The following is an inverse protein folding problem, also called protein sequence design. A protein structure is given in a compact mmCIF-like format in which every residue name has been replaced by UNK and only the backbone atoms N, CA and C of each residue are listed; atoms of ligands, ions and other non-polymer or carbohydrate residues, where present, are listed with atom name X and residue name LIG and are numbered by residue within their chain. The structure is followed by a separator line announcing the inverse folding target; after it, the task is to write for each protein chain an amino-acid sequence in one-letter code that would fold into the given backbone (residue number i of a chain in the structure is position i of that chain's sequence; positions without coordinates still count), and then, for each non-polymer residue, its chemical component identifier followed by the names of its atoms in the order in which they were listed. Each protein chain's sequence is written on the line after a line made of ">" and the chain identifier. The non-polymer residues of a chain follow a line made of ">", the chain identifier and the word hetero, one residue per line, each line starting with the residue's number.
data_IF_887943603044
#
_entry.id   IF_887943603044
#
_cell.length_a   1.000
_cell.length_b   1.000
_cell.length_c   1.000
_cell.angle_alpha   90.00
_cell.angle_beta   90.00
_cell.angle_gamma   90.00
#
_symmetry.space_group_name_H-M   'P 1'
#
loop_
_entity.id
_entity.type
_entity.pdbx_description
1 polymer ?
#
# COMPACT_ATOMS: atom_id res chain seq x y z
N UNK A 1 -18.79 32.52 -9.17
CA UNK A 1 -17.42 31.64 -9.05
C UNK A 1 -17.28 30.38 -9.43
N UNK A 2 -18.18 29.85 -10.53
CA UNK A 2 -18.27 28.60 -10.77
C UNK A 2 -16.76 27.98 -11.42
N UNK A 3 -16.49 26.81 -10.53
CA UNK A 3 -14.66 26.26 -11.10
C UNK A 3 -14.78 25.57 -12.38
N UNK A 4 -14.00 26.41 -13.33
CA UNK A 4 -13.45 25.50 -14.46
C UNK A 4 -12.95 24.24 -14.27
N UNK A 5 -12.78 24.20 -13.12
CA UNK A 5 -11.49 22.54 -12.84
C UNK A 5 -12.67 21.50 -12.47
N UNK A 6 -14.37 21.48 -12.27
CA UNK A 6 -15.06 20.59 -11.72
C UNK A 6 -15.41 19.57 -12.97
N UNK A 7 -15.05 19.60 -14.17
CA UNK A 7 -15.50 18.75 -14.98
C UNK A 7 -15.26 17.70 -16.00
N UNK A 8 -13.54 17.51 -16.08
CA UNK A 8 -12.94 16.83 -15.89
C UNK A 8 -12.62 15.31 -15.45
N UNK A 9 -13.22 14.68 -15.70
CA UNK A 9 -13.67 12.92 -15.17
C UNK A 9 -12.10 12.48 -15.80
N UNK A 10 -11.99 12.80 -17.13
CA UNK A 10 -10.89 12.24 -18.05
C UNK A 10 -10.28 13.51 -18.47
N UNK A 11 -9.06 13.30 -18.96
CA UNK A 11 -8.02 13.58 -20.12
C UNK A 11 -7.63 13.17 -21.23
N UNK A 12 -7.73 13.96 -22.07
CA UNK A 12 -7.07 13.01 -23.45
C UNK A 12 -5.93 13.73 -24.03
N UNK A 13 -4.91 12.66 -24.00
CA UNK A 13 -3.66 13.12 -24.79
C UNK A 13 -3.99 12.26 -26.41
N UNK A 14 -3.88 13.02 -27.68
CA UNK A 14 -3.93 12.31 -28.83
C UNK A 14 -2.91 12.11 -29.05
N UNK A 15 -1.27 12.66 -29.08
CA UNK A 15 -0.54 12.71 -29.16
C UNK A 15 0.57 11.43 -28.63
N UNK A 16 -0.06 11.27 -27.44
CA UNK A 16 0.07 9.88 -26.59
C UNK A 16 -0.80 8.95 -27.23
N UNK A 17 -1.81 8.90 -27.45
CA UNK A 17 -2.66 7.81 -27.30
C UNK A 17 -3.00 7.39 -26.15
N UNK A 18 -3.37 8.59 -25.10
CA UNK A 18 -3.36 8.01 -23.82
C UNK A 18 -5.05 9.12 -23.27
N UNK A 19 -5.84 8.13 -22.43
CA UNK A 19 -6.43 8.87 -21.85
C UNK A 19 -6.04 8.47 -20.02
N UNK A 20 -6.55 9.69 -19.22
CA UNK A 20 -5.70 9.67 -17.90
C UNK A 20 -7.13 10.70 -16.98
N UNK A 21 -7.20 9.82 -15.88
CA UNK A 21 -8.12 10.21 -14.66
C UNK A 21 -7.55 11.36 -14.04
N UNK A 22 -7.08 12.29 -14.14
CA UNK A 22 -6.69 13.83 -12.96
C UNK A 22 -7.29 13.51 -11.63
N UNK A 23 -8.55 13.11 -11.72
CA UNK A 23 -9.14 13.28 -10.11
C UNK A 23 -9.07 12.30 -9.11
N UNK A 24 -7.66 11.35 -9.12
CA UNK A 24 -7.09 10.84 -8.45
C UNK A 24 -5.05 10.59 -8.33
N UNK A 25 -5.09 10.39 -7.49
CA UNK A 25 -3.44 10.65 -7.14
C UNK A 25 -2.75 9.68 -6.64
N UNK A 26 -1.86 8.56 -7.10
CA UNK A 26 -1.52 8.88 -8.57
C UNK A 26 -2.83 9.16 -9.81
N UNK A 27 -2.75 9.46 -11.11
CA UNK A 27 -3.27 9.05 -11.67
C UNK A 27 -3.53 8.07 -12.27
N UNK A 28 -4.66 7.70 -12.95
CA UNK A 28 -5.03 6.56 -13.69
C UNK A 28 -4.86 6.84 -15.08
N UNK A 29 -3.62 6.07 -16.22
CA UNK A 29 -3.76 6.23 -17.37
C UNK A 29 -4.13 4.73 -18.08
N UNK A 30 -4.97 5.01 -19.17
CA UNK A 30 -4.71 3.72 -20.36
C UNK A 30 -4.50 4.19 -21.44
N UNK A 31 -3.26 3.28 -21.83
CA UNK A 31 -2.78 3.67 -23.50
C UNK A 31 -3.65 2.75 -23.90
N UNK A 32 -3.96 3.38 -25.23
CA UNK A 32 -4.73 2.42 -27.27
C UNK A 32 -2.83 2.17 -27.85
N UNK A 33 -3.04 0.74 -27.85
CA UNK A 33 -2.04 0.06 -28.68
C UNK A 33 -2.22 -0.64 -29.74
N UNK A 34 -3.62 0.51 -30.25
CA UNK A 34 -3.48 0.03 -31.70
C UNK A 34 -5.17 -1.03 -32.75
N UNK A 35 -4.99 -2.12 -31.33
CA UNK A 35 -6.15 -3.15 -30.94
C UNK A 35 -6.52 -2.79 -29.80
N UNK A 36 -6.20 -2.85 -28.71
CA UNK A 36 -6.94 -2.59 -27.46
C UNK A 36 -6.40 -1.35 -26.45
N UNK A 37 -7.34 -1.36 -25.10
CA UNK A 37 -6.58 -0.48 -24.18
C UNK A 37 -6.19 -1.22 -23.71
N UNK A 38 -4.84 -1.16 -23.10
CA UNK A 38 -4.30 -1.76 -22.05
C UNK A 38 -5.04 -1.35 -20.48
N UNK A 39 -5.03 -2.33 -19.78
CA UNK A 39 -5.16 -1.69 -18.32
C UNK A 39 -4.99 -0.53 -17.77
N UNK A 40 -5.73 0.07 -16.92
CA UNK A 40 -5.41 0.95 -15.96
C UNK A 40 -4.10 1.04 -15.20
N UNK A 41 -2.98 1.80 -15.83
CA UNK A 41 -2.33 1.63 -14.64
C UNK A 41 -1.88 3.46 -13.82
N UNK A 42 -1.13 3.00 -12.77
CA UNK A 42 -1.05 4.21 -12.15
C UNK A 42 0.26 4.96 -12.81
N UNK A 43 0.25 6.15 -13.36
CA UNK A 43 1.26 7.01 -13.46
C UNK A 43 2.42 7.23 -12.78
N UNK A 44 3.58 6.70 -13.08
CA UNK A 44 4.94 6.90 -12.10
C UNK A 44 5.11 5.47 -11.42
N UNK A 45 4.45 4.51 -11.50
CA UNK A 45 4.30 3.50 -10.54
C UNK A 45 4.61 2.03 -11.24
N UNK A 46 5.53 1.90 -11.82
CA UNK A 46 6.39 0.42 -11.92
C UNK A 46 6.28 -0.27 -11.01
N UNK A 47 5.69 -1.16 -11.02
CA UNK A 47 5.54 -1.78 -9.84
C UNK A 47 6.45 -3.19 -9.85
N UNK A 48 7.64 -2.93 -9.72
CA UNK A 48 8.72 -3.70 -10.36
C UNK A 48 9.27 -4.52 -8.98
N UNK A 49 10.14 -5.54 -8.97
CA UNK A 49 10.39 -6.69 -8.26
C UNK A 49 11.25 -5.61 -6.92
N UNK A 50 11.54 -4.72 -7.76
CA UNK A 50 12.39 -3.48 -6.29
C UNK A 50 11.56 -3.40 -5.32
N UNK A 51 10.45 -2.96 -5.63
CA UNK A 51 9.20 -2.29 -4.83
C UNK A 51 9.20 -3.69 -3.45
N UNK A 52 9.13 -4.87 -4.12
CA UNK A 52 8.78 -6.10 -3.12
C UNK A 52 9.94 -6.25 -2.54
N UNK A 53 10.87 -6.22 -3.24
CA UNK A 53 12.27 -6.31 -2.51
C UNK A 53 12.34 -5.24 -1.37
N UNK A 54 12.32 -4.21 -1.47
CA UNK A 54 12.23 -2.97 -0.82
C UNK A 54 11.21 -2.98 0.90
N UNK A 55 10.09 -3.41 0.51
CA UNK A 55 8.73 -3.68 0.88
C UNK A 55 9.19 -4.90 1.79
N UNK A 56 9.81 -6.36 1.70
CA UNK A 56 10.17 -7.30 2.38
C UNK A 56 11.63 -6.83 3.60
N UNK A 57 12.90 -5.78 2.52
CA UNK A 57 13.57 -5.93 3.10
C UNK A 57 13.52 -4.40 4.77
N UNK A 58 12.47 -3.92 4.69
CA UNK A 58 11.96 -2.79 5.49
C UNK A 58 11.17 -3.34 6.21
N UNK A 59 10.35 -4.79 6.38
CA UNK A 59 9.87 -5.51 7.30
C UNK A 59 10.99 -6.61 8.11
N UNK A 60 11.73 -7.12 7.36
CA UNK A 60 12.43 -8.42 8.03
C UNK A 60 13.73 -7.88 8.24
N UNK A 61 14.17 -6.68 7.51
CA UNK A 61 15.73 -6.32 8.11
C UNK A 61 15.53 -5.99 9.56
N UNK A 62 14.99 -5.04 9.74
CA UNK A 62 14.79 -4.40 11.33
C UNK A 62 14.14 -5.81 12.74
N UNK A 63 13.23 -6.61 11.76
CA UNK A 63 12.76 -7.48 12.68
C UNK A 63 13.55 -8.47 13.46
N UNK A 64 14.49 -8.70 11.71
CA UNK A 64 15.66 -9.96 12.03
C UNK A 64 16.55 -9.46 13.47
N UNK A 65 17.40 -8.34 12.67
CA UNK A 65 18.54 -7.46 13.89
C UNK A 65 18.15 -7.49 15.45
N UNK A 66 16.64 -6.74 15.31
CA UNK A 66 16.36 -7.28 16.92
C UNK A 66 16.31 -8.42 17.42
N UNK A 67 15.54 -9.38 16.56
CA UNK A 67 15.14 -10.98 16.88
C UNK A 67 16.68 -11.65 16.94
N UNK A 68 17.49 -11.31 16.17
CA UNK A 68 18.77 -12.14 16.34
C UNK A 68 19.74 -11.63 17.34
N UNK A 69 19.79 -10.51 17.59
CA UNK A 69 20.26 -10.27 19.37
C UNK A 69 19.53 -10.48 20.00
N UNK A 70 18.19 -10.66 20.24
CA UNK A 70 17.62 -11.45 21.11
C UNK A 70 17.71 -12.83 21.14
N UNK A 71 18.10 -13.57 20.20
CA UNK A 71 18.26 -14.84 20.42
C UNK A 71 19.91 -15.76 20.82
N UNK A 72 20.86 -14.36 20.41
CA UNK A 72 21.88 -14.71 20.54
C UNK A 72 22.00 -14.14 22.43
N UNK A 73 21.54 -13.11 22.26
CA UNK A 73 22.01 -12.61 24.00
C UNK A 73 20.56 -12.81 24.86
N UNK A 74 20.24 -13.96 24.93
CA UNK A 74 18.75 -13.97 25.91
C UNK A 74 19.16 -13.90 27.56
N UNK A 75 17.69 -12.42 27.81
CA UNK A 75 17.77 -12.20 29.18
C UNK A 75 17.51 -13.51 30.07
N UNK A 76 18.41 -13.29 30.66
CA UNK A 76 18.05 -14.43 32.11
C UNK A 76 16.45 -14.54 32.43
N UNK A 77 15.61 -15.63 32.86
CA UNK A 77 14.46 -15.88 33.34
C UNK A 77 14.16 -15.08 34.20
N UNK A 78 15.13 -15.25 35.32
CA UNK A 78 14.51 -14.21 36.59
C UNK A 78 14.49 -12.77 36.72
N UNK A 79 15.57 -11.97 35.40
CA UNK A 79 16.09 -10.64 35.51
C UNK A 79 14.25 -10.01 34.98
N UNK A 80 14.21 -9.04 36.42
CA UNK A 80 12.91 -8.04 36.02
C UNK A 80 13.30 -7.58 34.08
N UNK A 81 11.95 -7.67 33.84
CA UNK A 81 12.02 -7.32 31.87
C UNK A 81 12.76 -8.03 31.20
N UNK A 82 13.00 -9.32 31.70
CA UNK A 82 12.91 -10.17 30.51
C UNK A 82 11.89 -10.70 29.08
N UNK A 83 11.34 -10.54 29.16
CA UNK A 83 10.25 -10.09 28.16
C UNK A 83 10.53 -9.29 26.94
N UNK A 84 10.83 -7.74 27.41
CA UNK A 84 11.04 -7.06 26.50
C UNK A 84 11.59 -7.21 25.57
N UNK A 85 12.90 -7.93 25.28
CA UNK A 85 13.49 -8.25 23.64
C UNK A 85 11.93 -8.88 23.00
N UNK A 86 11.55 -10.06 23.27
CA UNK A 86 10.52 -10.57 22.29
C UNK A 86 9.29 -9.47 21.85
N UNK A 87 8.87 -9.13 22.82
CA UNK A 87 7.62 -7.72 22.92
C UNK A 87 7.92 -7.09 21.46
N UNK A 88 9.42 -6.32 22.09
CA UNK A 88 10.16 -5.75 20.97
C UNK A 88 10.43 -6.08 19.65
N UNK A 89 10.54 -7.24 19.71
CA UNK A 89 10.99 -7.58 18.26
C UNK A 89 9.78 -8.00 17.51
N UNK A 90 8.35 -8.26 18.15
CA UNK A 90 7.20 -8.39 17.67
C UNK A 90 6.15 -7.18 17.19
N UNK A 91 6.38 -6.22 18.62
CA UNK A 91 5.94 -4.90 17.93
C UNK A 91 6.82 -4.07 16.44
N UNK A 92 8.14 -4.57 16.87
CA UNK A 92 8.71 -4.13 15.06
C UNK A 92 8.49 -4.50 14.23
N UNK A 93 7.60 -5.86 14.28
CA UNK A 93 7.40 -6.22 12.90
C UNK A 93 6.48 -5.88 12.35
N UNK A 94 5.24 -5.45 13.61
CA UNK A 94 3.66 -5.29 13.36
C UNK A 94 3.78 -3.51 12.85
N UNK A 95 4.83 -2.63 13.28
CA UNK A 95 4.88 -1.28 13.24
C UNK A 95 5.63 -1.17 11.77
N UNK A 96 6.46 -2.04 11.24
CA UNK A 96 6.49 -2.17 9.73
C UNK A 96 5.84 -2.61 8.71
N UNK A 97 5.08 -3.78 9.11
CA UNK A 97 3.98 -4.41 8.33
C UNK A 97 2.89 -3.06 8.32
N UNK A 98 2.31 -2.57 9.19
CA UNK A 98 1.40 -1.62 9.46
C UNK A 98 1.82 -0.32 8.71
N UNK A 99 2.93 0.45 8.15
CA UNK A 99 3.58 1.15 7.40
C UNK A 99 3.30 0.56 6.19
N UNK A 100 3.76 -0.48 5.50
CA UNK A 100 3.73 -1.13 4.21
C UNK A 100 2.16 -1.39 3.74
N UNK A 101 1.69 -1.77 4.69
CA UNK A 101 0.05 -1.75 4.29
C UNK A 101 -0.68 -0.51 4.50
N UNK A 102 -0.13 0.32 5.34
CA UNK A 102 -0.76 1.94 4.87
C UNK A 102 -0.58 2.59 3.67
N UNK A 103 0.88 2.50 3.12
CA UNK A 103 1.18 2.85 1.99
C UNK A 103 0.30 1.89 1.15
N UNK A 104 0.40 0.97 1.29
CA UNK A 104 -0.31 0.21 0.04
C UNK A 104 -2.09 0.44 -0.03
N UNK A 105 -2.42 0.98 0.93
CA UNK A 105 -3.97 1.39 0.86
C UNK A 105 -4.27 2.77 0.48
N UNK A 106 -3.45 3.77 1.00
CA UNK A 106 -3.67 5.19 0.22
C UNK A 106 -2.87 4.94 -1.04
N UNK A 107 -2.00 4.05 -2.03
CA UNK A 107 -1.56 4.29 -2.94
C UNK A 107 -2.89 3.54 -3.96
N UNK A 108 -3.16 2.80 -3.35
CA UNK A 108 -4.49 1.71 -4.20
C UNK A 108 -5.33 2.42 -3.98
N UNK A 109 -5.24 3.70 -3.13
CA UNK A 109 -6.95 4.55 -3.08
C UNK A 109 -8.29 3.48 -2.48
N UNK A 110 -7.91 1.96 -1.97
CA UNK A 110 -8.76 0.93 -1.48
C UNK A 110 -9.53 2.00 -1.12
N UNK A 111 -10.81 1.40 -1.38
CA UNK A 111 -12.47 2.16 -0.44
C UNK A 111 -12.78 0.85 0.21
N UNK A 112 -12.23 1.13 1.26
CA UNK A 112 -12.19 -0.22 2.38
C UNK A 112 -13.64 0.17 3.14
N UNK A 113 -13.98 1.35 3.16
CA UNK A 113 -15.63 1.89 3.79
C UNK A 113 -16.56 1.82 2.96
N UNK A 114 -16.62 1.86 1.43
CA UNK A 114 -17.31 1.43 0.73
C UNK A 114 -17.47 -0.29 0.51
N UNK A 115 -16.29 -1.30 0.69
CA UNK A 115 -16.26 -2.25 0.93
C UNK A 115 -17.02 -2.74 2.21
N UNK A 116 -16.78 -2.15 3.05
CA UNK A 116 -17.22 -2.94 4.04
C UNK A 116 -18.79 -2.60 4.17
N UNK A 117 -18.88 -1.20 3.96
CA UNK A 117 -20.60 -0.46 3.73
C UNK A 117 -21.36 -1.81 2.91
N UNK A 118 -20.94 -2.11 1.53
CA UNK A 118 -21.57 -3.00 0.83
C UNK A 118 -21.62 -4.59 1.15
N UNK A 119 -20.63 -4.89 2.16
CA UNK A 119 -21.28 -6.47 2.60
C UNK A 119 -21.69 -6.33 4.13
N UNK A 120 -21.96 -5.23 4.36
CA UNK A 120 -22.44 -5.06 5.83
C UNK A 120 -24.21 -5.10 4.90
N UNK A 121 -24.32 -4.70 4.03
CA UNK A 121 -25.61 -4.09 3.00
C UNK A 121 -26.35 -5.55 2.92
N UNK A 122 -25.44 -6.37 2.30
CA UNK A 122 -25.70 -7.64 1.40
C UNK A 122 -25.88 -8.79 2.57
N UNK A 123 -25.22 -8.43 4.00
CA UNK A 123 -25.37 -9.30 5.69
C UNK A 123 -26.87 -8.89 6.11
N UNK A 124 -27.27 -7.99 5.70
CA UNK A 124 -28.46 -7.08 6.23
C UNK A 124 -29.96 -7.42 5.61
N UNK A 125 -30.14 -7.63 4.07
CA UNK A 125 -30.65 -7.98 3.14
C UNK A 125 -31.03 -9.45 3.13
N UNK A 126 -30.25 -10.31 3.96
CA UNK A 126 -30.23 -11.28 4.16
C UNK A 126 -30.77 -12.05 5.09
#
# INVERSE_FOLDING_TARGET
>A
MSCDFCQQIFTVNIEQQQLKMPSRQPPLVWRWNGFNWTEAQLEGVEFGWGYVFAALAFIFLPTGLIGIVAYNFPPSPEAPLSWVPYIWTALTFISHFTIILWLFIEIYQVPIRAYLRAIRERLLIR
#
